data_IF_607182769006
#
_entry.id   IF_607182769006
#
_cell.length_a   1.000
_cell.length_b   1.000
_cell.length_c   1.000
_cell.angle_alpha   90.00
_cell.angle_beta   90.00
_cell.angle_gamma   90.00
#
_symmetry.space_group_name_H-M   'P 1'
#
loop_
_entity.id
_entity.type
_entity.pdbx_description
1 polymer ?
#
# COMPACT_ATOMS: atom_id res chain seq x y z
N UNK A 1 15.15 7.02 -12.48
CA UNK A 1 15.01 6.37 -11.96
C UNK A 1 13.45 5.58 -12.82
N UNK A 2 13.80 4.14 -12.76
CA UNK A 2 12.80 3.22 -13.23
C UNK A 2 11.72 3.30 -12.14
N UNK A 3 9.73 3.38 -12.06
CA UNK A 3 9.11 3.22 -11.60
C UNK A 3 8.82 1.98 -10.64
N UNK A 4 8.91 0.93 -11.12
CA UNK A 4 9.35 -0.66 -10.75
C UNK A 4 9.76 -0.50 -9.20
N UNK A 5 11.01 -0.26 -9.59
CA UNK A 5 12.26 -0.67 -8.17
C UNK A 5 11.67 0.20 -6.70
N UNK A 6 11.08 1.17 -7.37
CA UNK A 6 10.68 2.30 -6.29
C UNK A 6 9.46 1.76 -5.35
N UNK A 7 8.70 0.91 -6.43
CA UNK A 7 7.61 0.67 -5.73
C UNK A 7 7.81 -0.71 -4.87
N UNK A 8 8.28 -1.75 -5.64
CA UNK A 8 9.21 -2.50 -5.05
C UNK A 8 10.14 -2.43 -3.17
N UNK A 9 10.56 -1.29 -3.11
CA UNK A 9 11.43 -0.54 -2.12
C UNK A 9 10.17 -0.18 -1.01
N UNK A 10 9.31 0.78 -1.70
CA UNK A 10 8.01 1.08 -0.90
C UNK A 10 7.54 0.04 -0.38
N UNK A 11 7.20 -1.18 -0.69
CA UNK A 11 6.42 -1.98 -0.64
C UNK A 11 7.22 -2.61 0.87
N UNK A 12 8.19 -2.96 0.58
CA UNK A 12 9.39 -3.61 1.70
C UNK A 12 9.51 -2.80 3.18
N UNK A 13 9.44 -1.69 2.46
CA UNK A 13 9.51 -0.47 3.69
C UNK A 13 8.38 -0.28 4.34
N UNK A 14 7.39 -0.30 3.66
CA UNK A 14 5.62 -0.47 4.94
C UNK A 14 5.54 -1.66 5.02
N UNK A 15 6.16 -2.74 4.66
CA UNK A 15 5.97 -4.12 5.29
C UNK A 15 6.81 -4.13 6.50
N UNK A 16 7.72 -3.89 6.44
CA UNK A 16 8.63 -3.72 7.74
C UNK A 16 8.57 -2.84 8.97
N UNK A 17 7.65 -1.76 7.96
CA UNK A 17 7.02 -1.05 9.74
C UNK A 17 5.75 -1.53 9.88
N UNK A 18 5.14 -2.36 9.45
CA UNK A 18 3.61 -3.14 10.06
C UNK A 18 4.28 -5.02 10.46
N UNK A 19 5.35 -5.57 10.27
CA UNK A 19 5.73 -6.59 10.67
C UNK A 19 6.43 -5.65 11.79
N UNK A 20 6.75 -5.00 12.33
CA UNK A 20 7.43 -4.53 13.09
C UNK A 20 6.09 -3.66 14.27
N UNK A 21 4.85 -4.17 14.16
CA UNK A 21 3.72 -3.15 14.77
C UNK A 21 3.52 -1.74 14.74
N UNK A 22 4.23 -1.39 13.75
CA UNK A 22 4.61 0.30 12.71
C UNK A 22 5.57 0.72 14.00
N UNK A 23 6.48 0.13 14.55
CA UNK A 23 7.26 0.84 15.45
C UNK A 23 8.57 0.96 14.84
N UNK A 24 9.03 0.61 13.61
CA UNK A 24 10.07 1.31 12.20
C UNK A 24 9.40 2.54 11.79
N UNK A 25 10.04 3.54 11.50
CA UNK A 25 10.22 4.73 11.22
C UNK A 25 9.08 5.02 10.64
N UNK A 26 7.67 5.72 10.28
CA UNK A 26 7.18 6.12 9.41
C UNK A 26 7.64 7.19 8.28
N UNK A 27 8.78 7.58 8.57
CA UNK A 27 9.69 8.43 7.44
C UNK A 27 10.00 8.04 6.67
N UNK A 28 10.75 6.54 6.62
CA UNK A 28 11.18 5.55 5.28
C UNK A 28 9.72 5.09 4.62
N UNK A 29 8.81 5.22 5.35
CA UNK A 29 7.39 4.66 4.09
C UNK A 29 6.67 6.09 3.54
N UNK A 30 7.18 7.04 4.09
CA UNK A 30 6.77 8.23 3.25
C UNK A 30 7.38 8.85 2.43
N UNK A 31 8.67 9.21 2.69
CA UNK A 31 9.65 8.95 1.34
C UNK A 31 9.29 8.23 0.01
N UNK A 32 8.61 6.83 0.44
CA UNK A 32 8.92 5.84 -1.06
C UNK A 32 7.58 6.27 -1.69
N UNK A 33 6.57 6.35 -0.65
CA UNK A 33 5.03 6.77 -1.33
C UNK A 33 5.40 8.20 -2.12
N UNK A 34 6.18 9.16 -1.40
CA UNK A 34 6.18 10.82 -1.66
C UNK A 34 7.11 10.63 -3.86
N UNK A 35 8.12 9.51 -3.28
CA UNK A 35 8.79 8.96 -4.38
C UNK A 35 8.07 8.62 -5.71
N UNK A 36 6.92 7.94 -5.52
CA UNK A 36 6.32 7.12 -6.37
C UNK A 36 5.23 7.77 -7.10
N UNK A 37 4.66 9.16 -6.17
CA UNK A 37 3.61 10.28 -6.12
C UNK A 37 4.35 11.09 -7.35
N UNK A 38 5.73 11.66 -7.27
CA UNK A 38 6.12 12.07 -7.99
C UNK A 38 7.14 11.56 -9.32
N UNK A 39 7.31 10.26 -9.20
CA UNK A 39 7.59 9.36 -10.42
C UNK A 39 6.38 9.14 -11.52
N UNK A 40 4.97 9.38 -10.68
CA UNK A 40 3.88 9.36 -11.51
C UNK A 40 3.20 10.24 -11.83
N UNK A 41 3.46 11.12 -11.38
CA UNK A 41 2.94 12.75 -11.63
C UNK A 41 3.76 13.33 -12.93
N UNK A 42 5.16 12.61 -12.81
CA UNK A 42 6.29 13.35 -13.77
C UNK A 42 5.20 12.19 -15.69
N UNK A 43 4.83 11.28 -15.44
CA UNK A 43 4.64 10.79 -16.52
C UNK A 43 3.34 11.37 -17.52
N UNK A 44 2.82 12.04 -16.40
CA UNK A 44 1.82 12.99 -17.37
C UNK A 44 0.26 12.59 -17.60
N UNK A 45 0.24 10.96 -17.13
CA UNK A 45 -0.58 9.89 -17.86
C UNK A 45 -1.77 9.92 -17.36
N UNK A 46 -3.11 10.44 -17.52
CA UNK A 46 -4.02 10.11 -17.21
C UNK A 46 -4.90 8.75 -16.20
N UNK A 47 -4.29 7.66 -17.03
CA UNK A 47 -4.50 6.67 -16.58
C UNK A 47 -4.22 6.36 -15.19
N UNK A 48 -2.67 6.78 -14.62
CA UNK A 48 -1.86 6.87 -13.33
C UNK A 48 -2.65 7.34 -12.38
N UNK A 49 -3.68 8.76 -12.40
CA UNK A 49 -4.38 9.39 -11.78
C UNK A 49 -4.84 8.55 -10.53
N UNK A 50 -5.47 7.80 -10.80
CA UNK A 50 -6.11 6.67 -9.58
C UNK A 50 -5.14 6.37 -9.03
N UNK A 51 -3.93 5.67 -9.56
CA UNK A 51 -2.70 5.25 -8.61
C UNK A 51 -1.90 6.52 -7.77
N UNK A 52 -2.17 7.79 -8.09
CA UNK A 52 -1.70 8.72 -7.32
C UNK A 52 -2.55 8.94 -6.46
N UNK A 53 -3.73 8.89 -6.56
CA UNK A 53 -5.12 9.20 -5.68
C UNK A 53 -5.05 8.09 -4.20
N UNK A 54 -4.64 7.11 -5.01
CA UNK A 54 -4.82 5.78 -3.79
C UNK A 54 -3.74 6.16 -2.74
N UNK A 55 -2.42 6.58 -3.58
CA UNK A 55 -0.98 6.49 -2.47
C UNK A 55 -1.26 7.86 -1.49
N UNK A 56 -2.31 8.80 -1.76
CA UNK A 56 -2.56 9.87 -1.06
C UNK A 56 -3.06 9.44 -0.09
N UNK A 57 -4.19 8.72 -0.25
CA UNK A 57 -5.05 8.10 0.83
C UNK A 57 -4.23 7.09 1.57
N UNK A 58 -3.23 6.06 1.12
CA UNK A 58 -2.47 5.40 1.86
C UNK A 58 -1.87 6.14 2.82
N UNK A 59 -1.22 7.19 2.48
CA UNK A 59 -0.47 8.08 3.68
C UNK A 59 -1.21 8.75 4.37
N UNK A 60 -2.51 9.28 4.14
CA UNK A 60 -3.31 8.79 5.04
C UNK A 60 -3.60 8.26 6.21
N UNK A 61 -4.20 7.21 5.72
CA UNK A 61 -4.27 6.07 6.94
C UNK A 61 -2.88 5.66 7.64
N UNK A 62 -1.34 5.49 7.14
CA UNK A 62 -0.26 5.52 7.63
C UNK A 62 -0.28 6.89 8.89
N UNK A 63 -0.46 7.83 8.57
CA UNK A 63 -1.02 9.37 9.42
C UNK A 63 -2.05 8.93 10.94
N UNK A 64 -2.71 8.01 10.26
CA UNK A 64 -3.94 7.74 11.33
C UNK A 64 -3.65 6.72 11.97
N UNK A 65 -2.24 6.14 12.11
CA UNK A 65 -2.33 4.49 12.18
C UNK A 65 -3.37 3.40 11.78
N UNK A 66 -4.05 3.62 10.76
CA UNK A 66 -5.00 3.19 10.36
C UNK A 66 -4.99 1.64 9.46
N UNK A 67 -4.81 0.69 10.00
CA UNK A 67 -4.51 -0.60 9.34
C UNK A 67 -5.02 -1.04 8.66
N UNK A 68 -6.74 -0.82 8.72
CA UNK A 68 -8.12 -1.59 8.10
C UNK A 68 -7.79 -0.43 6.84
N UNK A 69 -8.06 0.91 6.52
CA UNK A 69 -7.70 1.63 5.92
C UNK A 69 -6.46 1.22 4.60
N UNK A 70 -5.39 1.38 5.23
CA UNK A 70 -4.13 0.71 4.77
C UNK A 70 -4.41 -0.84 3.76
N UNK A 71 -5.19 -1.32 4.54
CA UNK A 71 -5.19 -2.64 3.74
C UNK A 71 -6.39 -2.34 2.26
N UNK A 72 -7.47 -1.45 2.64
CA UNK A 72 -7.86 -1.37 1.57
C UNK A 72 -6.95 -0.41 0.17
N UNK A 73 -6.78 0.48 0.79
CA UNK A 73 -5.52 1.29 -0.11
C UNK A 73 -4.53 -0.05 -0.75
N UNK A 74 -3.65 -0.69 -0.47
CA UNK A 74 -2.81 -1.74 -0.71
C UNK A 74 -3.55 -2.63 -2.05
N UNK A 75 -4.68 -2.48 -1.63
CA UNK A 75 -6.23 -3.78 -1.85
C UNK A 75 -6.12 -2.70 -3.75
N UNK A 76 -7.09 -1.83 -3.38
CA UNK A 76 -6.86 -0.68 -4.31
C UNK A 76 -5.57 -0.68 -5.35
N UNK A 77 -4.55 -0.50 -4.75
CA UNK A 77 -3.32 -0.06 -5.36
C UNK A 77 -2.49 -1.38 -6.47
N UNK A 78 -3.35 -2.58 -5.88
CA UNK A 78 -3.00 -3.79 -6.51
C UNK A 78 -3.55 -4.05 -7.77
N UNK A 79 -4.66 -3.72 -7.68
CA UNK A 79 -5.91 -3.60 -9.06
C UNK A 79 -5.81 -2.74 -9.54
N UNK A 80 -5.72 -1.12 -9.15
CA UNK A 80 -5.02 -0.67 -10.38
C UNK A 80 -3.98 -0.79 -11.19
N UNK A 81 -2.72 -1.68 -10.93
CA UNK A 81 -1.42 -1.75 -10.83
C UNK A 81 -1.35 -2.83 -12.04
N UNK A 82 -2.59 -4.14 -11.69
CA UNK A 82 -3.10 -4.96 -12.53
C UNK A 82 -3.41 -4.52 -13.60
N UNK A 83 -4.38 -3.28 -13.92
CA UNK A 83 -5.34 -3.12 -15.21
C UNK A 83 -4.62 -2.37 -15.51
N UNK A 84 -3.49 -1.54 -15.03
CA UNK A 84 -2.13 -0.23 -16.09
C UNK A 84 -1.42 -1.68 -16.31
N UNK A 85 -0.88 -2.47 -15.71
CA UNK A 85 -0.68 -3.74 -16.40
C UNK A 85 -0.89 -4.06 -18.01
N UNK A 86 -2.13 -4.49 -17.68
CA UNK A 86 -2.94 -5.08 -19.08
C UNK A 86 -3.21 -4.22 -19.96
N UNK A 87 -3.08 -2.59 -19.49
CA UNK A 87 -2.87 -1.99 -20.27
C UNK A 87 -1.60 -1.53 -21.01
N UNK A 88 -0.69 -2.43 -21.39
CA UNK A 88 0.58 -2.50 -21.64
C UNK A 88 1.64 -0.74 -22.12
N UNK A 89 0.53 -0.09 -22.79
CA UNK A 89 1.23 0.87 -23.18
C UNK A 89 1.91 1.65 -21.70
N UNK A 90 1.25 1.71 -20.83
CA UNK A 90 1.59 2.71 -19.62
C UNK A 90 2.71 2.42 -18.96
N UNK A 91 2.78 1.27 -18.86
CA UNK A 91 4.03 0.29 -18.00
C UNK A 91 5.24 -0.03 -19.10
N UNK A 92 5.21 1.26 -20.16
CA UNK A 92 6.34 1.03 -21.56
C UNK A 92 7.08 -0.54 -21.67
N UNK A 93 6.79 -1.67 -21.82
CA UNK A 93 7.39 -2.80 -21.66
C UNK A 93 7.23 -3.86 -20.14
N UNK A 94 7.12 -3.00 -19.18
CA UNK A 94 7.38 -3.79 -17.51
C UNK A 94 5.92 -4.18 -16.71
N UNK A 95 5.29 -4.87 -17.90
CA UNK A 95 3.69 -5.08 -17.61
C UNK A 95 4.10 -6.49 -16.38
N UNK A 96 4.81 -7.62 -17.03
CA UNK A 96 4.86 -8.60 -15.65
C UNK A 96 5.75 -8.29 -14.45
N UNK A 97 6.25 -7.02 -14.72
CA UNK A 97 6.89 -6.86 -12.93
C UNK A 97 5.76 -5.70 -12.21
N UNK A 98 4.77 -5.15 -13.57
CA UNK A 98 3.38 -4.46 -12.70
C UNK A 98 2.46 -5.31 -12.12
N UNK A 99 2.31 -6.80 -13.00
CA UNK A 99 1.78 -8.16 -12.01
C UNK A 99 2.11 -8.60 -11.02
N UNK A 100 3.68 -8.40 -11.03
CA UNK A 100 4.27 -8.84 -9.55
C UNK A 100 4.34 -7.96 -8.17
N UNK A 101 4.15 -6.73 -8.81
CA UNK A 101 4.10 -5.82 -7.69
C UNK A 101 2.49 -5.96 -7.27
N UNK A 102 1.67 -5.94 -8.05
CA UNK A 102 0.22 -6.13 -7.69
C UNK A 102 -0.50 -7.14 -6.98
N UNK A 103 0.84 -8.43 -7.08
CA UNK A 103 0.49 -9.57 -6.49
C UNK A 103 0.51 -9.18 -4.73
N UNK A 104 2.26 -8.49 -4.88
CA UNK A 104 2.92 -7.84 -3.96
C UNK A 104 1.74 -7.10 -2.98
N UNK A 105 1.53 -5.88 -3.45
CA UNK A 105 0.13 -4.87 -2.56
C UNK A 105 -1.01 -5.64 -2.60
N UNK A 106 -1.41 -6.52 -2.75
CA UNK A 106 -2.80 -7.77 -2.47
C UNK A 106 -2.72 -8.77 -1.31
N UNK A 107 -1.69 -9.04 -1.42
CA UNK A 107 -0.66 -10.13 -0.51
C UNK A 107 -0.54 -9.09 1.24
N UNK A 108 -0.34 -7.75 0.90
CA UNK A 108 0.04 -6.91 1.70
C UNK A 108 -1.47 -6.71 2.36
N UNK A 109 -2.12 -6.46 1.64
CA UNK A 109 -3.91 -5.79 2.23
C UNK A 109 -4.39 -7.13 3.07
N UNK A 110 -4.09 -8.11 2.75
CA UNK A 110 -4.09 -9.53 3.35
C UNK A 110 -3.99 -9.31 4.77
N UNK A 111 -2.50 -9.39 4.21
CA UNK A 111 -1.88 -9.60 5.77
C UNK A 111 -2.14 -8.38 6.82
N UNK A 112 -2.51 -6.94 6.47
CA UNK A 112 -3.01 -6.07 6.99
C UNK A 112 -4.66 -5.85 7.42
N UNK A 113 -5.40 -7.20 6.77
CA UNK A 113 -6.57 -7.09 7.09
C UNK A 113 -6.51 -7.92 8.53
N UNK A 114 -5.64 -9.00 8.91
CA UNK A 114 -5.38 -9.93 9.87
C UNK A 114 -4.92 -8.98 10.98
N UNK A 115 -4.04 -7.91 10.64
CA UNK A 115 -3.41 -7.35 11.99
C UNK A 115 -4.53 -6.52 12.58
N UNK A 116 -5.53 -5.97 11.39
CA UNK A 116 -6.49 -4.54 11.30
C UNK A 116 -7.64 -5.62 12.36
N UNK A 117 -8.16 -7.07 12.15
CA UNK A 117 -8.90 -7.74 12.87
C UNK A 117 -8.61 -8.31 14.47
N UNK A 118 -7.01 -8.66 14.02
CA UNK A 118 -6.83 -9.24 15.28
C UNK A 118 -6.80 -7.84 16.64
N UNK A 119 -6.18 -6.43 15.97
CA UNK A 119 -6.22 -5.15 16.93
C UNK A 119 -7.74 -4.85 17.29
N UNK A 120 -8.80 -5.14 16.66
CA UNK A 120 -10.55 -4.91 16.50
C UNK A 120 -11.02 -5.92 17.70
N UNK A 121 -10.69 -7.68 17.85
CA UNK A 121 -10.31 -8.39 18.11
C UNK A 121 -10.38 -8.01 20.31
N UNK A 122 -9.15 -7.39 20.18
CA UNK A 122 -8.94 -7.08 21.74
C UNK A 122 -9.14 -6.01 22.13
N UNK A 123 -10.21 -5.77 21.42
CA UNK A 123 -11.49 -4.10 22.31
C UNK A 123 -12.52 -4.59 22.50
N UNK A 124 -12.79 -5.75 22.32
CA UNK A 124 -13.65 -6.57 23.04
C UNK A 124 -14.32 -7.17 24.09
N UNK A 125 -12.82 -7.73 24.42
CA UNK A 125 -12.52 -8.87 25.59
C UNK A 125 -12.46 -7.80 27.45
N UNK A 126 -12.84 -7.10 27.29
CA UNK A 126 -13.36 -5.86 28.38
C UNK A 126 -14.63 -5.78 29.26
N UNK A 127 -15.37 -6.69 29.10
CA UNK A 127 -16.46 -6.72 30.14
C UNK A 127 -17.09 -8.42 30.72
N UNK A 128 -16.75 -8.63 31.66
CA UNK A 128 -16.61 -9.05 32.63
C UNK A 128 -18.49 -9.69 32.78
N UNK A 129 -18.26 -10.83 33.38
CA UNK A 129 -19.39 -11.18 35.00
C UNK A 129 -18.38 -11.44 35.98
N UNK A 130 -18.35 -10.45 37.20
CA UNK A 130 -18.43 -11.29 38.34
C UNK A 130 -19.75 -12.36 38.49
N UNK A 131 -19.77 -14.01 38.79
CA UNK A 131 -20.69 -14.04 39.74
C UNK A 131 -19.77 -14.94 40.75
#
# INVERSE_FOLDING_TARGET
MSLIPQIESSIQSIFAAIGNGFQMDPAAGYNQIDNWIQSLRGTNEPAMRPIVHELEALRGHIDNNNAAGMAVAFQNLGELTAQSALSIHNFRGEGDKAREISQKLTAAAGNLRLIANAAGATSYSVEAPKH
#
